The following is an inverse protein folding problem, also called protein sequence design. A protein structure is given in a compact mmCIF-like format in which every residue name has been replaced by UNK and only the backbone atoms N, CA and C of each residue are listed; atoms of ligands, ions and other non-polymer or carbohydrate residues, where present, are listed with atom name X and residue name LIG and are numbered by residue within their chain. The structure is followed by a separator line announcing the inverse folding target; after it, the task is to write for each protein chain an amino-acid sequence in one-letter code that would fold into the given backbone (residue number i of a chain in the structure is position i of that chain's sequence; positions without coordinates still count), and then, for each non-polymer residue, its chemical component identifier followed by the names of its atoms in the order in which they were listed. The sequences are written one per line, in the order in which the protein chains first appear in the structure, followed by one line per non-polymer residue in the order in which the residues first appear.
data_IF_320496024262
#
_entry.id   IF_320496024262
#
_cell.length_a   1.000
_cell.length_b   1.000
_cell.length_c   1.000
_cell.angle_alpha   90.00
_cell.angle_beta   90.00
_cell.angle_gamma   90.00
#
_symmetry.space_group_name_H-M   'P 1'
#
loop_
_entity.id
_entity.type
_entity.pdbx_description
1 polymer ?
#
# COMPACT_ATOMS: atom_id res chain seq x y z
N UNK A 1 -10.33 17.35 10.58
CA UNK A 1 -9.70 15.45 10.12
C UNK A 1 -10.73 14.54 9.38
N UNK A 2 -10.01 13.83 8.49
CA UNK A 2 -10.98 12.75 7.73
C UNK A 2 -11.31 11.62 8.84
N UNK A 3 -12.07 11.60 9.00
CA UNK A 3 -12.09 10.66 10.43
C UNK A 3 -12.02 8.78 9.64
N UNK A 4 -10.99 8.44 10.06
CA UNK A 4 -10.77 7.21 9.35
C UNK A 4 -11.22 6.10 10.49
N UNK A 5 -11.81 4.69 10.12
CA UNK A 5 -12.89 4.13 10.90
C UNK A 5 -11.81 2.63 10.52
N UNK A 6 -12.20 1.53 11.63
CA UNK A 6 -11.88 0.32 11.00
C UNK A 6 -12.19 -0.40 9.50
N UNK A 7 -13.41 0.40 8.91
CA UNK A 7 -13.85 -0.40 8.02
C UNK A 7 -12.85 0.01 6.38
N UNK A 8 -12.58 1.57 6.87
CA UNK A 8 -11.12 1.79 5.79
C UNK A 8 -10.35 0.35 5.54
N UNK A 9 -9.86 -0.33 6.55
CA UNK A 9 -8.82 -1.75 6.29
C UNK A 9 -9.57 -2.59 5.17
N UNK A 10 -10.68 -2.39 4.77
CA UNK A 10 -11.32 -3.27 4.01
C UNK A 10 -11.08 -3.03 2.48
N UNK A 11 -11.37 -3.96 1.47
CA UNK A 11 -11.32 -2.86 0.20
C UNK A 11 -12.82 -2.86 -0.45
N UNK A 12 -13.75 -2.03 0.56
CA UNK A 12 -14.67 -1.63 0.48
C UNK A 12 -15.66 -0.23 -0.14
N UNK A 13 -14.64 0.49 -0.24
CA UNK A 13 -14.79 2.26 -0.54
C UNK A 13 -15.80 2.27 -1.58
N UNK A 14 -16.68 2.62 -1.07
CA UNK A 14 -17.91 3.19 -2.23
C UNK A 14 -19.41 3.90 -2.10
N UNK A 15 -20.04 4.04 -2.83
CA UNK A 15 -21.16 4.47 -2.79
C UNK A 15 -22.14 3.92 -2.21
N UNK A 16 -23.58 4.74 -2.70
CA UNK A 16 -24.95 4.11 -2.40
C UNK A 16 -25.45 2.76 -3.30
N UNK A 17 -24.36 2.44 -4.18
CA UNK A 17 -24.55 0.88 -4.80
C UNK A 17 -24.33 0.05 -4.25
N UNK A 18 -24.09 -1.44 -4.25
CA UNK A 18 -24.05 -2.74 -4.07
C UNK A 18 -22.38 -2.65 -3.40
N UNK A 19 -21.83 -3.10 -2.84
CA UNK A 19 -20.39 -3.45 -2.60
C UNK A 19 -19.43 -4.24 -3.86
N UNK A 20 -20.44 -4.55 -5.10
CA UNK A 20 -19.62 -4.92 -6.20
C UNK A 20 -19.24 -3.68 -7.18
N UNK A 21 -20.24 -2.58 -6.78
CA UNK A 21 -20.00 -1.57 -7.80
C UNK A 21 -19.17 -0.51 -7.15
N UNK A 22 -18.15 0.11 -7.85
CA UNK A 22 -17.22 1.08 -7.10
C UNK A 22 -17.73 2.32 -7.50
N UNK A 23 -17.57 3.48 -6.87
CA UNK A 23 -17.88 4.79 -6.94
C UNK A 23 -17.77 5.50 -7.92
N UNK A 24 -16.85 5.07 -8.93
CA UNK A 24 -16.83 5.23 -10.53
C UNK A 24 -16.74 4.29 -11.30
N UNK A 25 -16.90 4.70 -12.55
CA UNK A 25 -16.89 3.87 -13.66
C UNK A 25 -15.01 3.50 -14.54
N UNK A 26 -14.27 4.49 -13.75
CA UNK A 26 -13.34 4.53 -14.30
C UNK A 26 -12.46 2.90 -13.96
N UNK A 27 -11.59 2.60 -15.28
CA UNK A 27 -10.86 1.35 -15.15
C UNK A 27 -9.38 1.39 -14.30
N UNK A 28 -8.78 2.82 -13.97
CA UNK A 28 -7.95 2.98 -13.35
C UNK A 28 -8.16 2.99 -11.40
N UNK A 29 -9.57 2.69 -11.17
CA UNK A 29 -10.36 2.58 -9.80
C UNK A 29 -9.69 1.23 -9.14
N UNK A 30 -8.80 1.68 -7.73
CA UNK A 30 -8.43 0.45 -7.31
C UNK A 30 -8.49 0.76 -5.91
N UNK A 31 -8.42 -0.38 -5.09
CA UNK A 31 -7.73 -0.21 -3.77
C UNK A 31 -6.68 -1.73 -3.23
N UNK A 32 -5.56 -1.08 -2.56
CA UNK A 32 -4.80 -1.63 -2.79
C UNK A 32 -3.94 -1.40 -1.33
N UNK A 33 -3.14 -2.71 -1.05
CA UNK A 33 -2.19 -2.88 0.23
C UNK A 33 -0.92 -2.75 -0.01
N UNK A 34 0.37 -2.63 0.54
CA UNK A 34 1.48 -2.74 0.19
C UNK A 34 1.69 -2.57 1.77
N UNK A 35 2.74 -3.87 1.85
CA UNK A 35 3.97 -4.02 3.15
C UNK A 35 5.07 -3.83 2.82
N UNK A 36 6.31 -3.89 3.77
CA UNK A 36 7.25 -3.94 3.74
C UNK A 36 7.92 -4.69 5.02
N UNK A 37 8.73 -5.57 5.21
CA UNK A 37 9.33 -5.84 6.40
C UNK A 37 10.85 -5.95 6.28
N UNK A 38 11.53 -6.00 7.35
CA UNK A 38 13.49 -5.58 7.02
C UNK A 38 14.11 -6.10 8.55
N UNK A 39 14.84 -6.76 7.90
CA UNK A 39 15.89 -7.07 9.42
C UNK A 39 17.39 -7.20 9.14
N UNK A 40 18.23 -6.24 9.21
CA UNK A 40 19.64 -6.01 9.38
C UNK A 40 20.28 -7.11 9.93
N UNK A 41 19.79 -7.39 10.82
CA UNK A 41 20.41 -7.93 11.58
C UNK A 41 20.58 -9.90 11.08
N UNK A 42 19.39 -10.12 10.94
CA UNK A 42 18.96 -11.75 9.60
C UNK A 42 19.01 -11.15 7.66
N UNK A 43 19.76 -9.95 7.60
CA UNK A 43 19.91 -9.67 6.13
C UNK A 43 18.61 -9.92 4.93
N UNK A 44 17.61 -9.09 5.09
CA UNK A 44 16.51 -9.38 4.67
C UNK A 44 15.81 -8.18 4.57
N UNK A 45 15.36 -7.86 3.08
CA UNK A 45 13.60 -6.96 2.91
C UNK A 45 13.15 -7.63 2.49
N UNK A 46 11.97 -7.81 2.67
CA UNK A 46 10.59 -7.68 2.15
C UNK A 46 9.25 -7.02 1.57
N UNK A 47 8.63 -7.43 0.42
CA UNK A 47 7.64 -6.61 0.08
C UNK A 47 6.03 -7.12 -0.17
N UNK A 48 5.30 -6.73 0.69
CA UNK A 48 4.13 -7.79 0.09
C UNK A 48 2.94 -6.38 -0.51
N UNK A 49 2.44 -7.03 -1.92
CA UNK A 49 1.54 -6.01 -2.45
C UNK A 49 -0.01 -7.23 -2.51
N UNK A 50 -0.94 -6.25 -2.58
CA UNK A 50 -2.25 -6.90 -2.71
C UNK A 50 -3.18 -5.65 -3.50
N UNK A 51 -3.79 -6.15 -4.60
CA UNK A 51 -4.54 -5.21 -5.18
C UNK A 51 -5.50 -5.54 -5.70
N UNK A 52 -7.28 -4.76 -5.12
CA UNK A 52 -8.26 -4.94 -5.89
C UNK A 52 -8.51 -3.86 -7.23
N UNK A 53 -8.89 -4.43 -8.24
CA UNK A 53 -9.25 -3.64 -9.38
C UNK A 53 -10.97 -3.87 -9.91
N UNK A 54 -11.90 -3.58 -9.30
CA UNK A 54 -13.21 -3.94 -9.69
C UNK A 54 -13.48 -3.22 -11.13
N UNK A 55 -13.18 -2.53 -11.73
CA UNK A 55 -13.64 -2.08 -12.67
C UNK A 55 -12.50 -2.55 -14.03
N UNK A 56 -11.81 -3.46 -13.34
CA UNK A 56 -10.91 -4.27 -14.35
C UNK A 56 -11.21 -5.80 -14.46
N UNK A 57 -12.03 -6.14 -12.94
CA UNK A 57 -12.36 -7.61 -12.75
C UNK A 57 -10.81 -8.55 -12.34
N UNK A 58 -10.24 -7.74 -11.63
CA UNK A 58 -8.74 -8.57 -11.52
C UNK A 58 -9.03 -7.97 -10.03
N UNK A 59 -7.88 -9.07 -8.96
CA UNK A 59 -7.38 -9.08 -8.25
C UNK A 59 -6.18 -9.47 -8.23
N UNK A 60 -4.68 -9.19 -7.75
CA UNK A 60 -3.72 -9.57 -8.10
C UNK A 60 -2.75 -9.28 -6.45
N UNK A 61 -1.85 -10.22 -6.40
CA UNK A 61 -0.70 -10.25 -5.21
C UNK A 61 0.72 -10.49 -5.90
N UNK A 62 1.42 -10.31 -4.90
CA UNK A 62 2.66 -10.67 -4.67
C UNK A 62 3.46 -10.17 -3.14
N UNK A 63 4.60 -11.53 -3.70
CA UNK A 63 5.38 -11.16 -2.19
C UNK A 63 6.75 -11.44 -2.68
N UNK A 64 8.06 -10.46 -2.36
CA UNK A 64 9.07 -10.83 -3.12
C UNK A 64 10.08 -10.35 -1.80
N UNK A 65 11.01 -10.84 -1.78
CA UNK A 65 12.22 -11.07 -0.61
C UNK A 65 13.38 -11.13 -0.60
N UNK A 66 14.37 -9.74 -0.87
CA UNK A 66 16.09 -9.98 -1.11
C UNK A 66 16.57 -10.58 -0.04
N UNK A 67 17.16 -11.55 -0.06
CA UNK A 67 17.61 -12.13 1.43
C UNK A 67 19.38 -12.81 0.95
N UNK A 68 20.16 -12.47 1.56
CA UNK A 68 21.63 -12.80 1.17
C UNK A 68 22.17 -12.39 -0.30
N UNK A 69 21.23 -11.43 -0.59
CA UNK A 69 22.24 -11.09 -2.10
C UNK A 69 21.53 -11.73 -2.59
N UNK A 70 20.64 -12.34 -2.90
CA UNK A 70 19.37 -13.13 -3.94
C UNK A 70 18.17 -12.62 -4.05
N UNK A 71 17.00 -12.24 -4.63
CA UNK A 71 15.60 -12.10 -4.38
C UNK A 71 15.25 -13.28 -5.19
N UNK A 72 14.09 -13.61 -4.32
CA UNK A 72 12.93 -14.31 -4.71
C UNK A 72 11.67 -13.58 -4.76
N UNK A 73 10.73 -13.94 -5.77
CA UNK A 73 9.65 -13.51 -6.02
C UNK A 73 8.60 -14.59 -6.40
N UNK A 74 7.31 -14.24 -5.83
CA UNK A 74 6.17 -15.06 -6.58
C UNK A 74 4.44 -13.66 -6.46
N UNK A 75 4.16 -14.09 -8.16
CA UNK A 75 3.38 -13.47 -8.34
C UNK A 75 2.13 -14.19 -8.57
N UNK A 76 0.50 -13.57 -8.07
CA UNK A 76 -0.07 -14.31 -8.94
C UNK A 76 -1.54 -13.25 -8.95
N UNK A 77 -2.41 -13.97 -10.02
CA UNK A 77 -3.78 -12.91 -10.02
C UNK A 77 -5.04 -13.97 -10.83
N UNK A 78 -5.97 -13.42 -10.23
CA UNK A 78 -7.11 -14.07 -10.77
C UNK A 78 -8.28 -12.83 -10.85
N UNK A 79 -9.21 -13.72 -11.41
CA UNK A 79 -10.39 -12.51 -11.87
C UNK A 79 -11.17 -12.59 -10.63
N UNK A 80 -11.13 -11.46 -10.21
CA UNK A 80 -12.48 -10.76 -9.52
C UNK A 80 -13.56 -11.21 -9.48
N UNK A 81 -14.51 -11.44 -8.44
CA UNK A 81 -16.10 -12.09 -8.56
C UNK A 81 -16.69 -10.33 -8.43
N UNK A 82 -17.82 -10.72 -7.99
CA UNK A 82 -18.35 -9.20 -7.24
C UNK A 82 -18.17 -9.19 -6.39
N UNK A 83 -17.75 -10.13 -5.21
CA UNK A 83 -16.71 -10.12 -3.90
C UNK A 83 -15.34 -9.28 -3.73
N UNK A 84 -15.35 -8.76 -3.17
CA UNK A 84 -13.85 -7.79 -3.07
C UNK A 84 -12.91 -8.49 -2.00
N UNK A 85 -13.94 -9.10 -0.85
CA UNK A 85 -13.10 -10.06 0.43
C UNK A 85 -13.95 -11.21 0.61
N UNK A 86 -13.42 -12.19 0.33
CA UNK A 86 -11.84 -12.45 0.98
C UNK A 86 -10.91 -12.38 -0.15
N UNK A 87 -10.14 -11.91 0.20
CA UNK A 87 -8.25 -12.01 -1.11
C UNK A 87 -7.81 -13.19 -1.06
N UNK A 88 -8.54 -13.87 -1.36
CA UNK A 88 -7.68 -14.95 -1.46
C UNK A 88 -7.05 -15.07 -2.96
N UNK A 89 -6.18 -15.35 -3.69
CA UNK A 89 -5.61 -15.05 -5.04
C UNK A 89 -4.45 -16.15 -5.03
N UNK A 90 -4.66 -17.43 -5.76
CA UNK A 90 -4.59 -18.62 -6.01
C UNK A 90 -3.35 -19.31 -4.08
N UNK A 91 -2.38 -19.21 -4.21
CA UNK A 91 -1.60 -19.95 -3.12
C UNK A 91 -1.70 -18.48 -2.39
N UNK A 92 -1.93 -16.67 -2.42
CA UNK A 92 -1.91 -16.11 -2.05
C UNK A 92 -2.92 -15.68 -0.98
N UNK A 93 -3.29 -15.32 0.88
CA UNK A 93 -4.19 -14.88 0.88
C UNK A 93 -3.94 -13.51 2.11
N UNK A 94 -4.57 -12.76 1.72
CA UNK A 94 -4.33 -11.53 2.86
C UNK A 94 -5.51 -11.14 3.56
N UNK A 95 -5.88 -11.73 4.73
CA UNK A 95 -6.87 -11.58 6.31
C UNK A 95 -6.79 -10.29 7.02
N UNK A 96 -7.89 -10.17 7.48
CA UNK A 96 -7.69 -8.49 8.48
C UNK A 96 -8.71 -9.50 9.54
N UNK A 97 -7.74 -9.91 10.49
CA UNK A 97 -8.35 -10.49 11.87
C UNK A 97 -8.99 -9.49 13.00
N UNK A 98 -8.32 -8.17 12.95
CA UNK A 98 -8.37 -7.13 13.32
C UNK A 98 -8.55 -5.82 12.90
N UNK A 99 -9.61 -5.25 12.05
CA UNK A 99 -9.15 -3.91 11.19
C UNK A 99 -8.62 -3.03 12.12
N UNK A 100 -7.37 -2.34 11.39
CA UNK A 100 -6.32 -1.18 11.75
C UNK A 100 -5.36 -1.83 13.10
N UNK A 101 -5.50 -3.31 12.96
CA UNK A 101 -4.52 -3.61 14.02
C UNK A 101 -3.69 -5.05 14.11
N UNK A 102 -4.43 -5.52 13.12
CA UNK A 102 -3.83 -7.19 13.04
C UNK A 102 -4.09 -7.27 11.16
N UNK A 103 -3.03 -8.13 10.73
CA UNK A 103 -2.74 -8.22 9.09
C UNK A 103 -2.64 -9.54 9.20
N UNK A 104 -2.94 -10.70 8.57
CA UNK A 104 -2.15 -11.81 7.85
C UNK A 104 -2.20 -12.09 6.49
N UNK A 105 -0.57 -12.17 6.42
CA UNK A 105 -0.58 -12.63 4.54
C UNK A 105 -0.04 -14.39 5.03
N UNK A 106 -0.59 -14.90 3.59
CA UNK A 106 0.05 -16.26 4.03
C UNK A 106 0.40 -16.50 2.39
N UNK A 107 1.67 -17.01 1.95
CA UNK A 107 2.49 -17.63 0.43
C UNK A 107 2.09 -19.18 0.53
N UNK A 108 2.15 -20.07 -0.13
CA UNK A 108 2.19 -21.51 -0.07
C UNK A 108 2.40 -21.70 -1.58
N UNK A 109 3.47 -21.01 -2.10
CA UNK A 109 4.17 -22.01 -3.62
C UNK A 109 4.23 -22.86 -4.36
N UNK A 110 3.08 -23.50 -5.19
CA UNK A 110 3.23 -24.81 -5.36
C UNK A 110 4.45 -25.80 -5.80
N UNK A 111 5.82 -24.53 -6.39
CA UNK A 111 7.18 -25.01 -6.53
C UNK A 111 7.83 -25.25 -5.18
N UNK A 112 7.64 -24.98 -4.47
CA UNK A 112 7.66 -24.67 -2.77
C UNK A 112 9.23 -23.91 -2.56
N UNK A 113 9.53 -23.07 -3.57
CA UNK A 113 10.48 -21.97 -3.49
C UNK A 113 10.21 -21.05 -2.60
N UNK A 114 9.54 -20.38 -2.37
CA UNK A 114 9.16 -19.64 -1.13
C UNK A 114 7.67 -20.30 -0.54
N UNK A 115 7.40 -20.02 1.25
CA UNK A 115 6.36 -20.02 1.33
C UNK A 115 6.29 -19.07 2.76
N UNK A 116 5.19 -18.54 3.09
CA UNK A 116 5.01 -17.71 4.54
C UNK A 116 3.95 -17.60 5.16
N UNK A 117 4.02 -17.54 6.55
CA UNK A 117 2.90 -17.41 7.51
C UNK A 117 3.07 -16.34 8.10
N UNK A 118 2.70 -14.77 7.51
CA UNK A 118 3.15 -13.43 8.34
C UNK A 118 1.94 -12.97 8.93
N UNK A 119 2.30 -12.30 10.24
CA UNK A 119 1.46 -11.81 11.34
C UNK A 119 2.22 -10.00 10.98
N UNK A 120 1.45 -9.19 10.94
CA UNK A 120 1.50 -8.05 10.88
C UNK A 120 0.76 -7.54 12.19
N UNK A 121 1.71 -6.69 12.86
CA UNK A 121 0.72 -5.62 14.28
C UNK A 121 0.86 -4.64 14.31
N UNK A 122 -0.03 -3.67 14.38
CA UNK A 122 -0.03 -2.65 14.22
C UNK A 122 0.98 -1.65 15.47
N UNK A 123 1.88 -0.77 15.45
CA UNK A 123 2.22 -0.36 16.69
C UNK A 123 1.65 1.40 16.99
N UNK A 124 1.09 1.77 16.01
CA UNK A 124 0.73 3.68 15.38
C UNK A 124 -0.66 3.42 15.23
N UNK A 125 -1.35 4.72 15.78
CA UNK A 125 -2.47 4.94 14.88
C UNK A 125 -2.58 5.25 13.29
N UNK A 126 -3.10 5.41 11.94
CA UNK A 126 -2.88 4.95 10.92
C UNK A 126 -3.32 6.65 11.13
N UNK A 127 -1.64 7.16 9.76
CA UNK A 127 -1.01 8.70 9.44
C UNK A 127 -2.05 8.48 7.94
N UNK A 128 -3.23 9.68 8.16
CA UNK A 128 -3.92 9.68 6.82
C UNK A 128 -2.61 11.16 5.93
N UNK A 129 -2.29 10.37 5.00
CA UNK A 129 -1.60 11.26 4.40
C UNK A 129 -2.54 12.01 3.27
N UNK A 130 -2.03 13.54 3.09
CA UNK A 130 -2.87 14.42 1.72
C UNK A 130 -3.49 13.51 0.58
N UNK A 131 -4.61 13.73 0.25
CA UNK A 131 -5.11 13.55 -0.91
C UNK A 131 -4.66 13.97 -2.32
N UNK A 132 -3.98 13.12 -3.09
CA UNK A 132 -3.29 13.10 -3.99
C UNK A 132 -4.42 13.56 -5.02
N UNK A 133 -4.20 14.54 -6.02
CA UNK A 133 -5.21 14.73 -7.08
C UNK A 133 -4.26 15.42 -8.34
N UNK A 134 -4.47 14.92 -9.49
CA UNK A 134 -3.49 15.00 -10.64
C UNK A 134 -4.71 15.29 -11.74
N UNK A 135 -4.45 16.39 -12.53
CA UNK A 135 -5.70 16.66 -13.42
C UNK A 135 -4.48 16.65 -15.07
N UNK A 136 -5.21 16.24 -15.67
CA UNK A 136 -4.44 16.96 -17.20
C UNK A 136 -5.89 17.49 -17.95
N UNK A 137 -6.23 18.56 -18.22
CA UNK A 137 -7.43 19.78 -18.29
C UNK A 137 -8.33 19.21 -17.79
N UNK A 138 -9.54 18.83 -18.36
CA UNK A 138 -10.50 18.12 -17.54
C UNK A 138 -10.30 16.97 -17.23
N UNK A 139 -9.89 16.33 -17.23
CA UNK A 139 -9.51 14.41 -16.49
C UNK A 139 -8.65 14.69 -15.50
N UNK A 140 -9.00 13.88 -14.98
CA UNK A 140 -9.07 13.50 -13.37
C UNK A 140 -8.02 12.34 -14.01
N UNK A 141 -6.33 12.43 -13.86
CA UNK A 141 -5.42 10.90 -13.76
C UNK A 141 -5.51 10.47 -12.46
N UNK A 142 -5.36 10.99 -10.93
CA UNK A 142 -5.04 10.71 -9.80
C UNK A 142 -5.80 11.09 -9.15
N UNK A 143 -6.63 10.47 -8.17
CA UNK A 143 -7.19 10.62 -7.16
C UNK A 143 -7.81 9.59 -5.75
N UNK A 144 -6.51 10.07 -5.04
CA UNK A 144 -6.08 9.24 -3.90
C UNK A 144 -6.15 9.22 -2.99
N UNK A 145 -6.66 8.37 -2.22
CA UNK A 145 -6.52 8.54 -0.74
C UNK A 145 -5.43 7.76 0.05
N UNK A 146 -4.69 7.56 0.35
CA UNK A 146 -4.02 6.85 2.21
C UNK A 146 -3.80 6.49 2.98
N UNK A 147 -3.61 5.86 4.26
CA UNK A 147 -2.64 6.12 4.96
C UNK A 147 -1.94 4.99 4.98
N UNK A 148 -0.98 5.51 6.00
CA UNK A 148 0.23 5.15 6.25
C UNK A 148 0.67 4.39 7.85
N UNK A 149 1.19 3.29 8.05
CA UNK A 149 0.92 2.37 9.53
C UNK A 149 2.22 1.54 10.07
N UNK A 150 3.02 1.99 11.19
CA UNK A 150 4.30 1.26 11.34
C UNK A 150 3.91 -0.10 12.23
N UNK A 151 4.64 -1.39 11.98
CA UNK A 151 4.19 -2.20 12.78
C UNK A 151 5.65 -3.01 13.06
N UNK A 152 5.05 -4.78 13.55
CA UNK A 152 6.24 -5.34 13.50
C UNK A 152 5.23 -6.33 12.47
N UNK A 153 6.54 -7.52 12.41
CA UNK A 153 6.29 -8.42 11.71
C UNK A 153 6.58 -10.15 12.72
N UNK A 154 5.47 -11.24 12.51
CA UNK A 154 5.91 -11.98 13.09
C UNK A 154 5.65 -13.32 12.56
N UNK A 155 6.07 -14.25 12.25
CA UNK A 155 5.99 -15.37 11.65
C UNK A 155 7.23 -16.29 11.06
N UNK A 156 6.69 -16.78 9.82
CA UNK A 156 7.68 -17.63 9.40
C UNK A 156 7.91 -17.43 7.86
N UNK A 157 9.11 -17.36 6.96
CA UNK A 157 8.99 -17.19 5.82
C UNK A 157 10.42 -18.38 5.18
N UNK A 158 9.82 -19.33 4.59
CA UNK A 158 10.45 -20.60 4.08
C UNK A 158 11.29 -19.93 2.70
N UNK A 159 12.17 -19.78 2.38
CA UNK A 159 13.03 -20.18 0.66
C UNK A 159 13.66 -21.15 0.70
N UNK A 160 12.99 -21.96 -0.03
CA UNK A 160 13.93 -23.36 -0.63
C UNK A 160 14.35 -24.30 0.43
N UNK A 161 15.90 -23.98 1.12
CA UNK A 161 16.07 -24.99 2.12
C UNK A 161 16.70 -24.15 3.21
N UNK A 162 16.08 -22.48 3.51
CA UNK A 162 16.26 -21.71 4.77
C UNK A 162 15.26 -21.50 5.01
N UNK A 163 15.05 -20.81 6.88
CA UNK A 163 14.10 -20.82 7.27
C UNK A 163 14.39 -19.81 8.14
N UNK A 164 13.16 -18.76 7.56
CA UNK A 164 13.63 -17.31 8.41
C UNK A 164 12.80 -17.07 9.46
N UNK A 165 12.58 -17.39 11.07
CA UNK A 165 11.73 -16.88 12.17
C UNK A 165 11.92 -15.30 11.67
N UNK A 166 10.20 -14.74 12.64
CA UNK A 166 10.59 -13.25 12.45
C UNK A 166 9.81 -13.22 13.80
N UNK A 167 10.70 -12.69 14.46
CA UNK A 167 9.84 -12.36 16.06
C UNK A 167 9.32 -11.09 16.18
N UNK A 168 9.64 -10.24 15.62
CA UNK A 168 8.85 -8.64 15.87
C UNK A 168 10.01 -7.77 15.06
N UNK A 169 10.31 -8.13 13.59
CA UNK A 169 10.59 -7.30 13.05
C UNK A 169 10.12 -6.23 12.47
N UNK A 170 10.73 -5.02 11.99
CA UNK A 170 10.06 -3.94 11.83
C UNK A 170 9.46 -3.72 10.69
N UNK A 171 8.08 -3.19 10.20
CA UNK A 171 7.82 -3.18 8.60
C UNK A 171 6.70 -2.10 9.02
N UNK A 172 6.28 -1.27 7.55
CA UNK A 172 5.67 -0.04 7.46
C UNK A 172 4.75 -0.93 6.46
N UNK A 173 3.23 -0.17 6.24
CA UNK A 173 1.86 -0.73 5.71
C UNK A 173 1.78 0.61 5.09
N UNK A 174 1.29 0.64 3.49
CA UNK A 174 0.27 1.60 3.03
C UNK A 174 -1.16 0.89 2.49
N UNK A 175 -1.91 1.56 2.88
CA UNK A 175 -3.30 1.25 2.25
C UNK A 175 -3.83 2.70 1.28
N UNK A 176 -4.40 2.51 0.44
CA UNK A 176 -4.36 3.14 -0.42
C UNK A 176 -6.19 2.94 -1.68
N UNK A 177 -6.57 3.82 -1.93
CA UNK A 177 -7.34 4.09 -2.85
C UNK A 177 -8.10 5.25 -3.79
N UNK A 178 -8.71 4.53 -5.11
CA UNK A 178 -9.40 5.33 -5.86
C UNK A 178 -9.13 5.23 -7.15
N UNK A 179 -8.68 6.45 -7.70
CA UNK A 179 -8.30 6.64 -9.25
C UNK A 179 -6.68 6.82 -9.56
N UNK A 180 -5.75 5.91 -10.12
CA UNK A 180 -4.52 6.65 -10.55
C UNK A 180 -4.32 5.88 -11.53
N UNK A 181 -3.23 5.96 -12.13
CA UNK A 181 -2.45 5.24 -13.33
C UNK A 181 -1.87 3.98 -12.95
N UNK A 182 -2.32 2.54 -13.76
CA UNK A 182 -1.90 1.18 -13.11
C UNK A 182 -1.28 0.48 -14.28
N UNK A 183 -0.65 1.26 -15.02
CA UNK A 183 1.02 0.42 -15.98
C UNK A 183 0.22 0.26 -17.11
N UNK A 184 -1.07 0.81 -17.78
CA UNK A 184 -1.82 0.12 -18.88
C UNK A 184 -1.75 1.34 -19.96
N UNK A 185 -1.46 1.50 -21.25
CA UNK A 185 -1.37 2.18 -22.13
C UNK A 185 -2.74 2.76 -22.46
N UNK A 186 -3.29 3.96 -21.92
CA UNK A 186 -4.97 4.10 -22.35
C UNK A 186 -5.14 4.27 -23.69
N UNK A 187 -5.77 2.80 -24.23
CA UNK A 187 -6.20 2.60 -25.57
C UNK A 187 -6.77 4.18 -26.17
N UNK A 188 -7.14 4.45 -26.88
CA UNK A 188 -8.21 5.40 -27.76
C UNK A 188 -8.27 7.24 -26.73
N UNK A 189 -6.88 7.27 -26.21
CA UNK A 189 -6.91 9.16 -25.44
C UNK A 189 -6.16 9.55 -26.32
N UNK A 190 -7.07 10.32 -27.59
CA UNK A 190 -6.40 11.78 -27.99
C UNK A 190 -6.20 13.01 -26.42
N UNK A 191 -4.73 13.27 -26.90
CA UNK A 191 -4.21 14.10 -26.27
C UNK A 191 -3.49 14.05 -24.94
N UNK A 192 -2.76 12.83 -25.79
CA UNK A 192 -1.36 13.30 -24.49
C UNK A 192 -0.42 14.18 -24.66
N UNK A 193 -0.67 15.52 -23.57
CA UNK A 193 0.13 16.45 -23.97
C UNK A 193 2.26 15.98 -24.26
N UNK A 194 2.52 16.41 -25.09
CA UNK A 194 3.80 16.03 -25.73
C UNK A 194 4.90 15.85 -24.47
N UNK A 195 4.84 17.12 -23.49
CA UNK A 195 5.28 16.76 -22.49
C UNK A 195 5.26 15.73 -21.23
N UNK A 196 5.79 14.59 -21.14
CA UNK A 196 5.90 14.02 -20.18
C UNK A 196 6.26 14.58 -18.25
N UNK A 197 5.38 14.43 -17.85
CA UNK A 197 5.59 15.05 -16.49
C UNK A 197 6.64 14.72 -15.89
N UNK A 198 7.67 15.29 -15.70
CA UNK A 198 8.81 14.87 -14.33
C UNK A 198 8.34 14.77 -13.09
N UNK A 199 8.51 13.66 -12.57
CA UNK A 199 7.50 13.37 -11.16
C UNK A 199 8.84 12.74 -10.20
N UNK A 200 9.03 13.11 -9.29
CA UNK A 200 9.76 13.09 -8.12
C UNK A 200 8.87 12.95 -6.90
N UNK A 201 9.27 11.40 -6.77
CA UNK A 201 8.41 11.27 -5.51
C UNK A 201 9.13 10.67 -4.43
N UNK A 202 9.12 11.58 -3.09
CA UNK A 202 9.51 10.71 -2.10
C UNK A 202 8.40 10.33 -0.80
N UNK A 203 8.96 8.88 -0.51
CA UNK A 203 8.32 8.50 0.45
C UNK A 203 8.91 8.18 1.66
N UNK A 204 9.26 8.61 2.85
CA UNK A 204 10.44 7.96 3.58
C UNK A 204 9.32 7.84 4.55
N UNK A 205 9.07 6.35 5.26
CA UNK A 205 8.90 6.23 6.72
C UNK A 205 10.11 5.90 7.91
N UNK A 206 10.54 6.77 8.37
CA UNK A 206 11.56 6.09 9.28
C UNK A 206 11.14 5.90 11.11
N UNK A 207 11.80 4.51 11.31
CA UNK A 207 11.97 4.15 13.10
C UNK A 207 12.94 4.87 13.54
N UNK A 208 12.61 5.11 14.45
CA UNK A 208 13.41 5.62 16.11
C UNK A 208 13.35 4.65 17.15
N UNK A 209 12.94 3.57 16.65
CA UNK A 209 12.45 2.55 18.09
C UNK A 209 11.39 3.24 18.19
N UNK A 210 10.93 3.95 19.58
CA UNK A 210 9.77 4.45 20.07
C UNK A 210 8.60 5.55 19.40
N UNK A 211 9.58 6.06 18.74
CA UNK A 211 9.26 7.14 17.90
C UNK A 211 9.10 6.63 15.93
N UNK A 212 7.82 7.25 15.43
CA UNK A 212 8.10 7.12 14.07
C UNK A 212 7.63 7.99 13.55
N UNK A 213 8.59 8.54 11.91
CA UNK A 213 8.13 10.08 11.09
C UNK A 213 7.81 9.20 9.94
N UNK A 214 6.78 10.16 9.71
CA UNK A 214 6.57 10.22 7.70
C UNK A 214 6.93 11.09 7.50
N UNK A 215 7.77 11.10 6.39
CA UNK A 215 8.16 12.32 5.37
C UNK A 215 7.72 11.58 4.01
N UNK A 216 6.85 12.89 2.99
CA UNK A 216 6.56 12.43 1.87
C UNK A 216 6.73 13.79 1.00
N UNK A 217 6.78 13.82 -0.19
CA UNK A 217 6.99 14.57 -1.15
C UNK A 217 6.73 14.56 -2.63
N UNK A 218 6.00 15.10 -3.11
CA UNK A 218 5.59 14.81 -4.60
C UNK A 218 6.21 16.47 -5.12
N UNK A 219 7.34 16.45 -6.33
CA UNK A 219 7.81 17.39 -6.61
C UNK A 219 7.46 17.33 -8.23
N UNK A 220 7.67 18.57 -9.27
CA UNK A 220 7.29 18.30 -10.72
C UNK A 220 9.04 18.50 -11.16
N UNK A 221 8.67 18.43 -12.86
CA UNK A 221 10.24 18.53 -13.45
C UNK A 221 10.92 19.88 -12.75
N UNK A 222 10.52 20.90 -12.01
CA UNK A 222 11.34 21.81 -11.84
C UNK A 222 11.69 22.04 -10.48
N UNK A 223 11.35 21.12 -9.76
CA UNK A 223 11.24 20.56 -8.00
C UNK A 223 10.71 21.40 -7.41
N UNK A 224 9.50 22.16 -7.58
CA UNK A 224 8.24 22.25 -6.79
C UNK A 224 7.82 21.12 -6.16
N UNK A 225 7.78 21.81 -5.36
CA UNK A 225 6.89 20.32 -4.05
C UNK A 225 5.06 20.99 -4.34
N UNK A 226 4.81 19.94 -4.89
CA UNK A 226 3.21 19.45 -5.18
C UNK A 226 2.04 19.37 -4.71
N UNK A 227 3.18 18.46 -3.69
CA UNK A 227 2.40 17.76 -2.30
C UNK A 227 3.36 17.78 -1.12
N UNK A 228 3.37 18.32 0.11
CA UNK A 228 4.71 17.86 1.38
C UNK A 228 3.63 17.42 2.75
N UNK A 229 4.08 16.45 3.11
CA UNK A 229 3.51 15.93 4.73
C UNK A 229 4.81 15.37 5.10
N UNK A 230 4.66 15.63 6.35
CA UNK A 230 5.29 15.35 7.36
C UNK A 230 4.28 15.09 8.46
N UNK A 231 4.89 13.79 9.33
CA UNK A 231 4.47 13.55 11.03
C UNK A 231 5.26 12.46 11.97
N UNK A 232 5.25 12.81 13.05
CA UNK A 232 5.29 12.36 14.14
C UNK A 232 4.61 11.35 14.96
N UNK A 233 4.61 9.89 14.85
CA UNK A 233 4.27 8.56 15.59
C UNK A 233 4.62 8.28 16.56
N UNK A 234 3.96 7.94 17.85
CA UNK A 234 4.48 7.46 18.77
C UNK A 234 3.41 6.20 18.86
N UNK A 235 4.21 5.26 19.92
CA UNK A 235 3.83 4.10 19.96
C UNK A 235 1.99 4.23 20.26
N UNK A 236 1.02 3.18 19.51
CA UNK A 236 -0.11 3.28 19.94
C UNK A 236 -0.50 2.71 21.78
N UNK A 237 -1.47 2.78 22.69
CA UNK A 237 -1.69 4.69 21.75
C UNK A 237 -1.26 5.71 22.78
N UNK A 238 -0.92 6.81 21.82
CA UNK A 238 -0.03 7.86 22.40
C UNK A 238 -1.04 9.28 22.03
N UNK A 239 -1.33 9.97 23.01
CA UNK A 239 -1.65 11.43 22.73
C UNK A 239 -1.14 12.36 22.73
N UNK A 240 0.44 11.64 22.00
CA UNK A 240 1.30 13.10 21.49
C UNK A 240 1.67 13.02 19.95
N UNK A 241 0.95 12.39 19.37
CA UNK A 241 0.71 12.15 17.52
C UNK A 241 0.74 13.66 17.47
N UNK A 242 1.68 14.10 16.37
CA UNK A 242 1.06 15.28 15.68
C UNK A 242 1.96 14.86 14.03
N UNK A 243 0.61 15.69 13.33
CA UNK A 243 0.81 15.62 11.79
C UNK A 243 0.81 16.96 11.41
N UNK A 244 1.77 17.09 10.48
CA UNK A 244 1.49 18.63 9.56
C UNK A 244 1.91 18.10 8.13
N UNK A 245 0.51 18.50 6.97
CA UNK A 245 0.44 18.60 6.36
C UNK A 245 0.48 19.83 5.26
N UNK A 246 1.25 20.39 4.56
CA UNK A 246 0.94 21.62 3.35
C UNK A 246 0.59 21.31 2.50
N UNK A 247 0.00 22.14 1.98
CA UNK A 247 -0.56 22.25 0.36
C UNK A 247 0.73 23.49 0.03
N UNK A 248 1.24 23.92 -1.18
CA UNK A 248 1.40 24.90 -1.57
C UNK A 248 0.65 25.94 -2.03
N UNK A 249 1.07 27.23 -1.21
CA UNK A 249 -0.66 28.02 -1.55
C UNK A 249 -0.13 28.46 -2.93
N UNK A 250 -1.08 28.19 -4.03
CA UNK A 250 -0.47 28.50 -5.69
C UNK A 250 -0.88 30.50 -4.82
N UNK A 251 0.20 30.75 -5.53
CA UNK A 251 0.72 32.03 -6.46
C UNK A 251 -0.42 32.77 -7.25
#
# INVERSE_FOLDING_TARGET
MKNITPLDDFPIHQTSETLSVPSTTDRNFYDRYWFNGFSKEKDFLFEIGVGVYPNRHIIDGHFSISFKGKQYSFHASKRLDSSRYPMVIGPISLEIPKPMEIIKFTLQDPEKRISCNLEFNNLTLPHIEPKSSLKEGTRILMDTSRFTQFGTWTGEIQLENETINLESEYGTRDKSWGVRPVGEPEGGAPGKLNDEPGVYWCWAPINFGQVFTHFGTFEDHDGNSTQLSGCLLYTSPSPRDSCASRMPSSA
#
